data_IF_387148641655
#
_entry.id   IF_387148641655
#
_cell.length_a   1.000
_cell.length_b   1.000
_cell.length_c   1.000
_cell.angle_alpha   90.00
_cell.angle_beta   90.00
_cell.angle_gamma   90.00
#
_symmetry.space_group_name_H-M   'P 1'
#
loop_
_entity.id
_entity.type
_entity.pdbx_description
1 polymer ?
#
# COMPACT_ATOMS: atom_id res chain seq x y z
N UNK A 1 -25.76 36.28 -10.34
CA UNK A 1 -24.31 35.30 -11.19
C UNK A 1 -24.43 34.55 -9.37
N UNK A 2 -24.68 33.08 -9.62
CA UNK A 2 -23.94 32.07 -8.59
C UNK A 2 -22.48 31.46 -8.63
N UNK A 3 -22.00 32.30 -7.85
CA UNK A 3 -20.50 32.36 -7.45
C UNK A 3 -20.43 31.41 -6.75
N UNK A 4 -19.97 29.99 -7.59
CA UNK A 4 -19.57 28.57 -7.22
C UNK A 4 -18.23 28.75 -6.43
N UNK A 5 -17.80 28.83 -5.60
CA UNK A 5 -17.07 28.88 -4.54
C UNK A 5 -16.42 27.04 -4.97
N UNK A 6 -15.41 26.92 -5.76
CA UNK A 6 -14.92 25.67 -5.65
C UNK A 6 -14.48 25.01 -5.01
N UNK A 7 -15.12 24.23 -3.79
CA UNK A 7 -14.75 23.89 -2.93
C UNK A 7 -13.18 23.11 -3.42
N UNK A 8 -12.24 23.95 -3.08
CA UNK A 8 -10.54 22.90 -3.66
C UNK A 8 -11.01 21.69 -2.25
N UNK A 9 -11.23 20.51 -3.11
CA UNK A 9 -11.72 18.84 -2.06
C UNK A 9 -9.98 19.05 -1.96
N UNK A 10 -9.99 19.26 -0.20
CA UNK A 10 -8.70 18.99 0.31
C UNK A 10 -8.21 17.39 -0.27
N UNK A 11 -7.19 17.77 -0.37
CA UNK A 11 -6.68 15.67 -0.42
C UNK A 11 -6.88 14.84 0.44
N UNK A 12 -7.73 13.79 -0.01
CA UNK A 12 -7.65 13.03 1.42
C UNK A 12 -6.73 12.43 1.88
N UNK A 13 -6.72 12.45 3.25
CA UNK A 13 -5.18 11.68 3.51
C UNK A 13 -4.69 10.47 3.19
N UNK A 14 -5.52 9.85 2.37
CA UNK A 14 -5.30 8.61 1.86
C UNK A 14 -4.87 8.42 0.74
N UNK A 15 -4.78 9.75 -0.13
CA UNK A 15 -4.34 10.29 -1.46
C UNK A 15 -2.94 10.77 -1.10
N UNK A 16 -2.41 11.50 -0.15
CA UNK A 16 -1.41 12.25 0.45
C UNK A 16 -0.23 10.63 0.61
N UNK A 17 -0.81 9.68 1.04
CA UNK A 17 -0.26 8.31 1.73
C UNK A 17 0.25 7.55 0.76
N UNK A 18 -0.78 7.41 -0.39
CA UNK A 18 -0.60 6.87 -1.37
C UNK A 18 0.91 7.64 -2.44
N UNK A 19 0.83 9.14 -2.07
CA UNK A 19 1.65 9.55 -2.90
C UNK A 19 3.37 9.59 -2.27
N UNK A 20 2.70 9.52 -1.19
CA UNK A 20 4.08 9.13 0.01
C UNK A 20 4.63 7.86 -0.36
N UNK A 21 4.08 6.98 -0.49
CA UNK A 21 4.83 5.22 -1.17
C UNK A 21 5.07 5.35 -2.24
N UNK A 22 4.43 5.81 -3.18
CA UNK A 22 4.91 5.94 -4.69
C UNK A 22 6.77 6.90 -4.37
N UNK A 23 6.53 7.73 -3.84
CA UNK A 23 8.11 8.50 -3.92
C UNK A 23 9.26 7.92 -2.95
N UNK A 24 8.73 7.23 -2.29
CA UNK A 24 9.40 6.02 -1.40
C UNK A 24 9.60 4.74 -2.16
N UNK A 25 8.83 4.35 -2.64
CA UNK A 25 8.99 3.37 -4.34
C UNK A 25 10.47 3.65 -4.93
N UNK A 26 10.04 4.93 -5.37
CA UNK A 26 10.61 5.72 -6.32
C UNK A 26 12.39 5.78 -5.90
N UNK A 27 12.54 6.26 -5.08
CA UNK A 27 13.83 6.65 -4.27
C UNK A 27 14.61 5.48 -4.44
N UNK A 28 13.78 3.99 -3.52
CA UNK A 28 14.29 3.04 -3.59
C UNK A 28 15.04 3.08 -5.16
N UNK A 29 13.80 2.69 -5.95
CA UNK A 29 14.46 2.13 -6.95
C UNK A 29 16.08 3.05 -7.86
N UNK A 30 15.79 4.64 -7.64
CA UNK A 30 16.97 5.28 -7.71
C UNK A 30 18.37 4.96 -6.69
N UNK A 31 18.16 5.20 -5.93
CA UNK A 31 19.55 4.04 -4.83
C UNK A 31 20.24 3.01 -5.28
N UNK A 32 18.89 1.98 -5.51
CA UNK A 32 19.03 0.74 -6.21
C UNK A 32 20.14 0.98 -7.26
N UNK A 33 19.87 1.83 -8.33
CA UNK A 33 20.65 1.90 -9.85
C UNK A 33 21.90 3.28 -9.53
N UNK A 34 21.81 3.84 -8.31
CA UNK A 34 22.95 4.34 -8.46
C UNK A 34 24.18 4.63 -7.41
N UNK A 35 23.78 4.46 -5.43
CA UNK A 35 24.37 4.50 -5.00
C UNK A 35 24.75 2.91 -4.48
N UNK A 36 23.69 1.86 -5.07
CA UNK A 36 24.01 0.54 -4.23
C UNK A 36 24.11 -0.36 -5.61
N UNK A 37 24.81 0.14 -7.02
CA UNK A 37 24.92 -0.66 -7.98
C UNK A 37 25.32 -1.83 -7.99
N UNK A 38 26.46 -1.78 -7.01
CA UNK A 38 27.43 -2.77 -7.01
C UNK A 38 27.24 -3.62 -5.44
N UNK A 39 26.00 -3.69 -4.88
CA UNK A 39 25.65 -3.94 -3.59
C UNK A 39 25.05 -5.60 -4.08
N UNK A 40 25.75 -6.38 -3.30
CA UNK A 40 24.72 -7.64 -3.32
C UNK A 40 23.28 -7.89 -2.48
N UNK A 41 23.18 -7.14 -1.94
CA UNK A 41 21.46 -6.20 -1.46
C UNK A 41 21.00 -6.42 -2.47
N UNK A 42 19.87 -7.37 -2.51
CA UNK A 42 18.88 -7.19 -3.38
C UNK A 42 17.78 -6.50 -3.24
N UNK A 43 17.53 -5.29 -3.73
CA UNK A 43 16.22 -4.54 -3.06
C UNK A 43 14.79 -4.80 -3.68
N UNK A 44 14.83 -5.57 -4.60
CA UNK A 44 13.77 -6.25 -5.13
C UNK A 44 13.03 -7.00 -4.12
N UNK A 45 13.28 -8.06 -3.38
CA UNK A 45 12.27 -8.12 -2.22
C UNK A 45 11.48 -7.06 -1.20
N UNK A 46 12.67 -6.42 -0.84
CA UNK A 46 12.35 -4.98 0.28
C UNK A 46 11.70 -3.77 -0.65
N UNK A 47 11.44 -3.76 -1.56
CA UNK A 47 10.50 -2.73 -2.54
C UNK A 47 9.15 -3.57 -2.44
N UNK A 48 9.33 -5.29 -2.52
CA UNK A 48 8.29 -5.94 -3.17
C UNK A 48 7.21 -5.67 -1.48
N UNK A 49 8.22 -6.17 -0.65
CA UNK A 49 8.11 -6.15 0.65
C UNK A 49 6.73 -4.87 0.94
N UNK A 50 7.33 -3.65 0.77
CA UNK A 50 6.80 -2.29 1.26
C UNK A 50 5.82 -2.01 0.49
N UNK A 51 5.60 -2.32 -0.97
CA UNK A 51 4.69 -1.93 -1.37
C UNK A 51 3.49 -3.11 -0.89
N UNK A 52 3.82 -4.17 -0.63
CA UNK A 52 2.57 -5.26 0.22
C UNK A 52 1.95 -4.57 1.56
N UNK A 53 3.41 -4.13 2.38
CA UNK A 53 3.01 -3.43 3.44
C UNK A 53 1.85 -2.24 3.49
N UNK A 54 2.00 -1.38 2.45
CA UNK A 54 1.82 0.12 1.99
C UNK A 54 0.14 -0.45 1.67
N UNK A 55 -0.59 -1.45 0.56
CA UNK A 55 -1.51 -1.53 0.62
C UNK A 55 -2.12 -2.38 1.60
N UNK A 56 -1.70 -2.82 2.38
CA UNK A 56 -2.63 -3.67 3.88
C UNK A 56 -2.73 -2.03 4.79
N UNK A 57 -1.94 -0.83 5.07
CA UNK A 57 -2.38 0.05 5.90
C UNK A 57 -3.19 0.87 5.35
N UNK A 58 -2.50 0.90 4.11
CA UNK A 58 -4.04 1.99 3.16
C UNK A 58 -4.86 1.13 3.00
N UNK A 59 -5.33 -0.17 3.19
CA UNK A 59 -6.76 -0.44 3.09
C UNK A 59 -7.87 -0.88 4.63
N UNK A 60 -6.53 -1.06 5.67
CA UNK A 60 -7.51 -0.59 6.52
C UNK A 60 -7.65 0.57 7.15
N UNK A 61 -6.68 1.46 6.48
CA UNK A 61 -7.12 3.37 7.19
C UNK A 61 -8.53 3.65 6.10
N UNK A 62 -8.51 3.60 5.12
CA UNK A 62 -9.63 3.86 4.34
C UNK A 62 -10.89 3.06 4.27
N UNK A 63 -11.41 3.03 5.31
CA UNK A 63 -12.44 2.79 5.87
C UNK A 63 -13.66 3.53 5.31
N UNK A 64 -14.49 3.07 4.27
CA UNK A 64 -15.88 3.64 3.93
C UNK A 64 -16.69 4.62 4.82
N UNK A 65 -16.74 5.69 4.64
CA UNK A 65 -17.75 6.70 5.95
C UNK A 65 -18.89 6.23 6.27
N UNK A 66 -19.41 5.03 4.84
CA UNK A 66 -21.06 4.89 5.15
C UNK A 66 -21.03 3.21 5.67
N UNK A 67 -20.30 2.69 6.09
CA UNK A 67 -20.62 1.16 6.87
C UNK A 67 -19.83 0.92 8.07
N UNK A 68 -20.37 0.11 9.36
CA UNK A 68 -20.23 0.51 10.69
C UNK A 68 -18.60 0.30 10.55
N UNK A 69 -18.21 0.71 11.20
CA UNK A 69 -16.67 0.82 12.18
C UNK A 69 -15.95 -0.83 12.25
N UNK A 70 -16.42 -1.71 11.49
CA UNK A 70 -15.66 -3.14 11.48
C UNK A 70 -14.10 -3.33 10.45
N UNK A 71 -13.71 -3.42 11.98
CA UNK A 71 -12.33 -3.70 11.29
C UNK A 71 -12.04 -4.91 9.97
N UNK A 72 -12.95 -5.94 10.43
CA UNK A 72 -12.70 -6.86 9.02
C UNK A 72 -14.22 -6.73 8.00
N UNK A 73 -13.76 -6.70 6.78
CA UNK A 73 -15.24 -6.65 6.11
C UNK A 73 -15.09 -8.42 4.88
N UNK A 74 -16.30 -8.96 4.89
CA UNK A 74 -16.61 -10.18 4.52
C UNK A 74 -16.51 -9.91 2.80
N UNK A 75 -16.58 -8.72 1.98
CA UNK A 75 -16.09 -8.56 0.65
C UNK A 75 -14.88 -8.91 0.54
N UNK A 76 -14.93 -10.15 -0.27
CA UNK A 76 -13.44 -10.91 -1.06
C UNK A 76 -12.52 -9.89 -1.67
N UNK A 77 -12.93 -9.10 -2.38
CA UNK A 77 -12.24 -7.76 -3.19
C UNK A 77 -12.36 -6.71 -2.74
N UNK A 78 -11.46 -6.13 -2.81
CA UNK A 78 -11.49 -4.58 -2.34
C UNK A 78 -11.65 -3.53 -3.38
N UNK A 79 -11.10 -2.50 -3.04
CA UNK A 79 -11.03 -1.33 -4.48
C UNK A 79 -10.20 -1.59 -5.53
N UNK A 80 -11.25 -1.80 -6.04
CA UNK A 80 -10.91 -2.29 -8.23
C UNK A 80 -10.63 -4.10 -7.79
N UNK A 81 -9.98 -4.39 -8.49
CA UNK A 81 -10.02 -5.74 -8.67
C UNK A 81 -8.73 -6.63 -7.54
N UNK A 82 -8.40 -5.84 -6.94
CA UNK A 82 -7.59 -6.53 -5.72
C UNK A 82 -8.18 -7.41 -4.79
N UNK A 83 -7.30 -8.58 -4.32
CA UNK A 83 -8.40 -9.21 -3.03
C UNK A 83 -8.31 -7.76 -2.04
N UNK A 84 -9.00 -8.11 -1.06
CA UNK A 84 -9.52 -7.17 -0.16
C UNK A 84 -8.87 -7.73 1.01
N UNK A 85 -7.77 -6.83 1.62
CA UNK A 85 -7.26 -6.87 3.01
C UNK A 85 -7.42 -7.33 4.05
N UNK A 86 -9.00 -6.29 3.97
CA UNK A 86 -9.68 -6.59 5.42
C UNK A 86 -10.73 -7.51 4.90
N UNK A 87 -10.86 -8.53 4.43
CA UNK A 87 -11.13 -10.24 4.56
C UNK A 87 -10.28 -10.85 4.85
N UNK A 88 -10.46 -11.75 6.29
CA UNK A 88 -9.82 -12.79 6.86
C UNK A 88 -8.73 -13.70 5.87
N UNK A 89 -9.42 -14.26 4.57
CA UNK A 89 -8.79 -14.87 3.97
C UNK A 89 -7.91 -14.35 2.88
N UNK A 90 -8.44 -12.54 3.04
CA UNK A 90 -7.63 -12.12 1.61
C UNK A 90 -6.33 -11.73 3.09
N UNK A 91 -6.41 -11.13 4.17
CA UNK A 91 -5.23 -10.52 5.14
C UNK A 91 -4.40 -11.69 5.06
N UNK A 92 -4.70 -13.09 5.11
CA UNK A 92 -3.83 -14.49 5.59
C UNK A 92 -3.05 -14.18 3.86
N UNK A 93 -3.46 -13.98 2.61
CA UNK A 93 -2.88 -14.09 1.93
C UNK A 93 -1.33 -13.49 1.74
N UNK A 94 -2.00 -11.68 1.99
CA UNK A 94 -1.06 -10.94 2.09
C UNK A 94 -0.06 -10.80 3.10
N UNK A 95 -0.16 -11.41 4.63
CA UNK A 95 0.32 -12.12 5.56
C UNK A 95 1.90 -13.42 4.76
N UNK A 96 0.92 -14.17 3.99
CA UNK A 96 1.94 -15.11 3.60
C UNK A 96 3.33 -14.28 2.26
N UNK A 97 2.26 -13.49 1.75
CA UNK A 97 2.73 -12.18 0.41
C UNK A 97 3.99 -11.24 1.55
N UNK A 98 3.69 -11.08 2.59
CA UNK A 98 5.22 -10.44 3.37
C UNK A 98 5.90 -11.30 3.87
N UNK A 99 5.63 -12.35 4.73
CA UNK A 99 6.59 -12.99 4.53
C UNK A 99 7.48 -13.76 3.50
N UNK A 100 7.02 -13.98 2.35
CA UNK A 100 7.26 -14.66 1.13
C UNK A 100 8.51 -13.30 0.38
N UNK A 101 8.21 -12.16 0.58
CA UNK A 101 8.88 -11.45 0.52
C UNK A 101 10.52 -10.86 1.45
N UNK A 102 10.35 -11.50 2.61
CA UNK A 102 11.38 -11.31 3.51
C UNK A 102 12.31 -12.42 3.03
N UNK A 103 11.82 -13.81 3.17
CA UNK A 103 12.18 -15.17 3.04
C UNK A 103 13.57 -15.17 2.75
N UNK A 104 13.59 -14.23 0.92
CA UNK A 104 15.02 -14.17 0.69
C UNK A 104 16.20 -13.33 1.29
N UNK A 105 15.90 -12.52 2.19
CA UNK A 105 16.88 -11.88 3.57
C UNK A 105 17.58 -12.75 4.39
N UNK A 106 17.10 -14.10 4.62
CA UNK A 106 17.46 -15.47 5.76
C UNK A 106 17.76 -16.45 5.16
N UNK A 107 17.91 -16.99 3.68
CA UNK A 107 18.62 -17.97 3.45
C UNK A 107 19.27 -17.60 2.48
#
# INVERSE_FOLDING_TARGET
MKNKKKKLKGMKANDLLVGILVVIVFIMLVLRHTIFKNSQFDFLPLISFIVVLGILIVSFINVEPTKKHEVFVEKGLGFGYTINPRNLFGLFLYIILLVATILPYFI
#
